data_IF_537455422751
#
_entry.id   IF_537455422751
#
_cell.length_a   1.000
_cell.length_b   1.000
_cell.length_c   1.000
_cell.angle_alpha   90.00
_cell.angle_beta   90.00
_cell.angle_gamma   90.00
#
_symmetry.space_group_name_H-M   'P 1'
#
loop_
_entity.id
_entity.type
_entity.pdbx_description
1 polymer ?
#
# COMPACT_ATOMS: atom_id res chain seq x y z
N UNK A 1 25.80 2.39 -1.17
CA UNK A 1 24.83 2.04 0.00
C UNK A 1 23.85 1.73 -0.67
N UNK A 2 23.05 0.69 -0.65
CA UNK A 2 21.85 0.03 -1.25
C UNK A 2 20.91 0.14 -0.19
N UNK A 3 20.01 1.38 -0.46
CA UNK A 3 18.58 1.91 0.32
C UNK A 3 18.14 0.69 -0.04
N UNK A 4 17.43 -0.23 0.56
CA UNK A 4 16.77 -1.58 0.63
C UNK A 4 14.98 -0.97 0.32
N UNK A 5 14.35 -0.91 -0.57
CA UNK A 5 13.09 -0.60 -0.40
C UNK A 5 11.74 -1.50 0.11
N UNK A 6 10.95 -0.90 0.78
CA UNK A 6 10.18 -2.34 0.85
C UNK A 6 9.40 -2.02 -0.72
N UNK A 7 8.54 -3.22 -1.09
CA UNK A 7 7.64 -3.10 -2.00
C UNK A 7 6.53 -3.60 -1.64
N UNK A 8 5.38 -3.22 -1.80
CA UNK A 8 4.45 -3.20 -1.29
C UNK A 8 3.22 -3.79 -2.36
N UNK A 9 2.66 -4.83 -2.66
CA UNK A 9 1.04 -4.80 -3.64
C UNK A 9 -0.28 -4.16 -2.65
N UNK A 10 -0.78 -3.49 -3.53
CA UNK A 10 -2.11 -2.42 -2.79
C UNK A 10 -3.35 -3.35 -3.71
N UNK A 11 -4.48 -3.26 -2.61
CA UNK A 11 -5.93 -4.11 -2.77
C UNK A 11 -6.69 -2.79 -2.19
N UNK A 12 -7.52 -2.39 -3.15
CA UNK A 12 -8.12 -1.43 -2.13
C UNK A 12 -10.01 -2.26 -2.65
N UNK A 13 -11.17 -2.06 -1.36
CA UNK A 13 -11.62 -3.10 -1.37
C UNK A 13 -12.91 -2.06 -2.42
N UNK A 14 -13.02 -0.69 -1.88
CA UNK A 14 -14.03 -0.38 -2.86
C UNK A 14 -13.99 0.02 -4.16
N UNK A 15 -12.93 -0.11 -4.74
CA UNK A 15 -12.81 0.59 -6.38
C UNK A 15 -12.46 -0.86 -7.16
N UNK A 16 -11.54 -1.78 -6.45
CA UNK A 16 -11.17 -3.24 -6.72
C UNK A 16 -9.68 -2.32 -7.61
N UNK A 17 -8.87 -1.53 -7.23
CA UNK A 17 -8.01 -1.00 -7.73
C UNK A 17 -6.86 -2.39 -7.26
N UNK A 18 -5.99 -2.48 -7.97
CA UNK A 18 -4.70 -3.35 -7.99
C UNK A 18 -3.73 -2.63 -7.92
N UNK A 19 -2.77 -2.56 -7.65
CA UNK A 19 -1.47 -1.67 -8.18
C UNK A 19 0.07 -2.29 -7.08
N UNK A 20 0.86 -1.44 -7.15
CA UNK A 20 2.41 -1.95 -6.47
C UNK A 20 2.71 -0.60 -6.01
N UNK A 21 3.60 -0.18 -4.85
CA UNK A 21 3.97 0.95 -4.33
C UNK A 21 5.20 0.45 -3.76
N UNK A 22 6.20 1.14 -3.73
CA UNK A 22 7.99 1.08 -3.15
C UNK A 22 7.54 2.13 -2.20
N UNK A 23 7.94 1.77 -0.76
CA UNK A 23 8.39 2.49 0.20
C UNK A 23 9.57 2.73 0.91
N UNK A 24 10.38 3.58 1.34
CA UNK A 24 11.77 3.73 1.94
C UNK A 24 11.19 3.19 3.31
N UNK A 25 10.08 3.35 4.18
CA UNK A 25 10.23 3.46 4.76
C UNK A 25 8.86 1.92 5.42
N UNK A 26 8.82 1.24 6.47
CA UNK A 26 7.69 0.43 6.60
C UNK A 26 6.70 1.37 6.68
N UNK A 27 5.37 0.29 5.77
CA UNK A 27 4.65 0.87 6.69
C UNK A 27 3.17 0.00 7.14
N UNK A 28 2.53 1.01 8.24
CA UNK A 28 1.71 0.42 8.68
C UNK A 28 0.12 0.86 8.62
N UNK A 29 -1.06 0.07 9.52
CA UNK A 29 -2.16 0.44 9.25
C UNK A 29 -2.82 1.96 9.48
N UNK A 30 -3.42 2.53 9.13
CA UNK A 30 -3.66 3.63 9.17
C UNK A 30 -2.96 5.06 8.36
N UNK A 31 -1.23 4.34 7.81
CA UNK A 31 -1.00 5.32 7.23
C UNK A 31 -1.34 5.56 5.53
N UNK A 32 -1.39 7.18 5.29
CA UNK A 32 -1.85 7.93 4.37
C UNK A 32 -0.81 7.36 3.03
N UNK A 33 -1.05 6.74 2.08
CA UNK A 33 -0.53 6.37 0.25
C UNK A 33 -0.40 6.86 -0.58
N UNK A 34 0.33 6.89 -1.07
CA UNK A 34 -0.10 7.28 -2.43
C UNK A 34 -0.33 6.45 -4.03
N UNK A 35 -1.23 6.19 -4.70
CA UNK A 35 -0.55 5.31 -5.59
C UNK A 35 -1.52 6.03 -6.70
N UNK A 36 -0.34 6.26 -7.68
CA UNK A 36 -0.43 7.43 -9.25
C UNK A 36 -1.48 8.96 -8.49
N UNK A 37 -2.69 9.28 -8.77
CA UNK A 37 -2.95 10.33 -8.64
C UNK A 37 -4.22 10.15 -7.56
N UNK A 38 -4.00 9.11 -6.88
CA UNK A 38 -5.43 8.82 -5.58
C UNK A 38 -4.15 8.72 -4.47
N UNK A 39 -4.63 9.30 -3.44
CA UNK A 39 -4.64 8.61 -1.88
C UNK A 39 -5.28 7.83 -1.22
N UNK A 40 -4.54 6.70 -0.71
CA UNK A 40 -5.62 5.82 0.11
C UNK A 40 -5.23 6.00 1.13
N UNK A 41 -6.28 5.05 2.42
CA UNK A 41 -5.33 4.94 3.89
C UNK A 41 -5.14 3.39 4.06
N UNK A 42 -4.73 2.73 4.65
CA UNK A 42 -4.08 1.36 4.38
C UNK A 42 -5.14 1.51 5.91
N UNK A 43 -5.80 0.05 5.49
CA UNK A 43 -6.67 -0.33 6.47
C UNK A 43 -6.66 -1.51 7.25
N UNK A 44 -5.93 -2.46 5.91
CA UNK A 44 -5.11 -3.96 6.91
C UNK A 44 -4.04 -4.18 5.88
N UNK A 45 -3.18 -4.75 6.71
CA UNK A 45 -1.84 -5.67 5.94
C UNK A 45 -2.10 -7.35 6.26
N UNK A 46 -2.07 -7.55 4.87
CA UNK A 46 -1.64 -9.01 4.72
C UNK A 46 0.11 -9.58 4.06
N UNK A 47 0.80 -10.30 5.07
CA UNK A 47 1.80 -10.97 4.67
C UNK A 47 2.04 -12.35 4.11
N UNK A 48 2.28 -12.77 3.17
CA UNK A 48 3.05 -13.85 2.50
C UNK A 48 4.90 -13.98 3.13
N UNK A 49 4.77 -15.18 2.74
CA UNK A 49 6.78 -15.34 2.40
C UNK A 49 7.15 -14.61 1.15
N UNK A 50 6.39 -14.34 0.58
CA UNK A 50 6.50 -13.34 -0.97
C UNK A 50 6.41 -12.46 -1.42
N UNK A 51 5.34 -11.74 -0.70
CA UNK A 51 5.01 -10.41 -0.91
C UNK A 51 4.05 -9.86 0.72
N UNK A 52 3.30 -8.73 0.18
CA UNK A 52 2.94 -8.42 1.43
C UNK A 52 2.21 -6.97 0.70
N UNK A 53 1.03 -7.45 1.03
CA UNK A 53 -0.85 -6.84 0.27
C UNK A 53 -1.11 -5.91 1.47
N UNK A 54 -1.23 -4.51 0.75
CA UNK A 54 -1.80 -3.48 1.49
C UNK A 54 -3.39 -3.61 1.21
N UNK A 55 -4.22 -3.49 1.61
CA UNK A 55 -5.79 -3.53 2.22
C UNK A 55 -5.89 -2.11 2.45
N UNK A 56 -6.56 -1.10 1.19
CA UNK A 56 -6.91 0.31 1.46
C UNK A 56 -8.35 0.74 1.21
N UNK A 57 -7.97 2.00 1.62
CA UNK A 57 -9.83 2.81 1.45
C UNK A 57 -9.17 4.28 0.47
N UNK A 58 -9.82 4.57 -0.37
CA UNK A 58 -9.80 5.73 -1.00
C UNK A 58 -10.43 7.16 0.44
N UNK A 59 -9.11 7.87 -0.12
CA UNK A 59 -9.74 9.10 0.73
C UNK A 59 -9.81 10.71 0.48
N UNK A 60 -9.41 10.77 -0.91
CA UNK A 60 -9.58 12.01 -1.93
C UNK A 60 -11.03 11.47 -2.46
N UNK A 61 -11.54 12.42 -2.42
CA UNK A 61 -12.90 12.36 -3.02
C UNK A 61 -12.86 13.82 -4.16
#
# INVERSE_FOLDING_TARGET
>A
MFKKKFKYSIHSNKDGHVGTISSANPISIGDAIKSGIKSYRVTDIWHSESTTVLYVDVIDQ
#
